data_IF_545493340269
#
_entry.id   IF_545493340269
#
_cell.length_a   1.000
_cell.length_b   1.000
_cell.length_c   1.000
_cell.angle_alpha   90.00
_cell.angle_beta   90.00
_cell.angle_gamma   90.00
#
_symmetry.space_group_name_H-M   'P 1'
#
loop_
_entity.id
_entity.type
_entity.pdbx_description
1 polymer ?
#
# COMPACT_ATOMS: atom_id res chain seq x y z
N UNK A 1 -6.59 4.99 -1.90
CA UNK A 1 -6.96 5.75 -3.22
C UNK A 1 -6.00 4.28 -4.10
N UNK A 2 -7.28 3.12 -5.19
CA UNK A 2 -6.45 2.45 -5.38
C UNK A 2 -6.19 3.33 -7.20
N UNK A 3 -4.70 3.50 -7.26
CA UNK A 3 -4.01 4.06 -7.68
C UNK A 3 -3.74 2.68 -9.53
N UNK A 4 -4.56 2.86 -10.39
CA UNK A 4 -3.93 2.02 -11.90
C UNK A 4 -3.08 1.87 -12.06
N UNK A 5 -3.13 0.05 -12.43
CA UNK A 5 -2.10 -0.31 -12.84
C UNK A 5 -0.82 0.19 -13.83
N UNK A 6 -1.88 0.65 -14.88
CA UNK A 6 -1.31 1.71 -16.20
C UNK A 6 -1.00 2.90 -15.96
N UNK A 7 -0.92 3.64 -14.80
CA UNK A 7 -1.00 4.76 -14.03
C UNK A 7 0.50 4.91 -13.12
N UNK A 8 0.98 3.53 -12.52
CA UNK A 8 2.09 3.40 -11.64
C UNK A 8 3.50 3.05 -12.90
N UNK A 9 2.89 2.25 -14.01
CA UNK A 9 3.65 1.97 -14.73
C UNK A 9 4.48 3.29 -15.75
N UNK A 10 2.87 3.99 -16.25
CA UNK A 10 3.80 5.38 -16.75
C UNK A 10 4.48 6.67 -15.73
N UNK A 11 4.13 5.90 -14.61
CA UNK A 11 5.40 7.17 -13.38
C UNK A 11 6.60 6.60 -13.65
N UNK A 12 6.44 4.86 -13.57
CA UNK A 12 7.73 4.56 -13.35
C UNK A 12 8.59 4.24 -14.25
N UNK A 13 8.19 4.29 -15.96
CA UNK A 13 8.75 4.71 -17.37
C UNK A 13 9.42 6.32 -16.84
N UNK A 14 8.18 7.20 -16.86
CA UNK A 14 8.80 8.69 -16.74
C UNK A 14 10.26 8.81 -15.73
N UNK A 15 10.10 8.07 -14.60
CA UNK A 15 10.88 8.34 -13.12
C UNK A 15 12.48 7.61 -13.77
N UNK A 16 12.42 6.49 -14.44
CA UNK A 16 13.36 5.69 -15.53
C UNK A 16 13.98 6.57 -16.03
N UNK A 17 13.19 7.20 -16.85
CA UNK A 17 13.92 8.12 -18.04
C UNK A 17 14.71 9.44 -17.46
N UNK A 18 13.95 9.96 -16.51
CA UNK A 18 15.10 10.66 -15.74
C UNK A 18 15.72 10.49 -14.90
N UNK A 19 16.12 9.89 -14.58
CA UNK A 19 17.01 8.93 -13.61
C UNK A 19 18.35 8.66 -14.65
N UNK A 20 17.85 7.69 -16.03
CA UNK A 20 18.94 7.71 -16.79
C UNK A 20 19.38 8.64 -17.15
N UNK A 21 18.36 9.87 -18.02
CA UNK A 21 19.06 10.92 -18.21
C UNK A 21 19.70 12.16 -17.64
N UNK A 22 19.37 12.09 -15.80
CA UNK A 22 20.53 13.14 -15.53
C UNK A 22 21.44 12.03 -14.86
N UNK A 23 21.93 10.94 -14.78
CA UNK A 23 23.25 10.01 -15.02
C UNK A 23 22.51 9.39 -12.91
N UNK A 24 21.86 9.12 -12.39
CA UNK A 24 21.53 9.51 -11.23
C UNK A 24 21.72 7.40 -10.97
N UNK A 25 21.65 6.94 -11.83
CA UNK A 25 21.71 5.43 -12.52
C UNK A 25 21.91 5.32 -13.87
N UNK A 26 22.83 3.86 -13.64
CA UNK A 26 23.33 3.61 -15.23
C UNK A 26 22.84 1.76 -15.01
N UNK A 27 22.62 1.85 -16.48
CA UNK A 27 22.04 0.41 -16.89
C UNK A 27 20.83 -0.11 -17.58
N UNK A 28 20.04 -0.73 -17.76
CA UNK A 28 18.96 -1.57 -18.90
C UNK A 28 17.87 -0.84 -18.31
N UNK A 29 17.38 -0.06 -19.22
CA UNK A 29 16.30 1.22 -19.31
C UNK A 29 14.87 0.19 -18.76
N UNK A 30 14.57 -0.96 -19.16
CA UNK A 30 13.55 -1.83 -18.60
C UNK A 30 13.84 -2.52 -17.40
N UNK A 31 15.23 -3.00 -16.71
CA UNK A 31 15.30 -3.44 -15.83
C UNK A 31 14.87 -2.23 -14.62
N UNK A 32 15.11 -0.94 -15.18
CA UNK A 32 14.54 0.42 -14.38
C UNK A 32 13.78 0.15 -14.13
N UNK A 33 12.87 0.52 -14.93
CA UNK A 33 11.27 1.02 -15.36
C UNK A 33 10.61 -0.12 -14.15
N UNK A 34 11.51 -1.56 -14.24
CA UNK A 34 10.81 -2.28 -13.62
C UNK A 34 11.29 -2.68 -12.22
N UNK A 35 12.22 -1.86 -11.72
CA UNK A 35 12.95 -1.92 -10.51
C UNK A 35 11.88 -0.58 -9.53
N UNK A 36 11.72 0.33 -10.38
CA UNK A 36 10.55 1.61 -9.98
C UNK A 36 9.28 0.98 -10.05
N UNK A 37 8.82 0.36 -10.93
CA UNK A 37 7.40 0.09 -10.91
C UNK A 37 7.01 -0.92 -9.41
N UNK A 38 7.95 -1.66 -9.45
CA UNK A 38 7.56 -2.51 -7.94
C UNK A 38 8.19 -1.89 -6.50
N UNK A 39 8.86 -0.80 -6.52
CA UNK A 39 9.26 0.06 -5.53
C UNK A 39 7.90 0.70 -5.26
N UNK A 40 7.19 1.60 -6.58
CA UNK A 40 6.03 1.81 -5.89
C UNK A 40 4.82 1.03 -5.95
N UNK A 41 4.70 0.09 -6.31
CA UNK A 41 3.44 -1.27 -6.29
C UNK A 41 3.74 -1.62 -4.67
N UNK A 42 4.91 -1.34 -4.04
CA UNK A 42 5.43 -2.23 -2.92
C UNK A 42 4.86 -1.15 -1.62
N UNK A 43 4.99 0.26 -2.10
CA UNK A 43 4.91 1.43 -1.33
C UNK A 43 3.07 1.96 -1.76
N UNK A 44 2.63 2.30 -2.53
CA UNK A 44 1.11 1.78 -2.67
C UNK A 44 0.68 0.59 -2.26
N UNK A 45 0.62 -0.46 -2.43
CA UNK A 45 -0.30 -1.79 -2.02
C UNK A 45 0.43 -1.81 -0.20
N UNK A 46 1.13 -0.45 1.03
CA UNK A 46 0.57 -0.74 1.92
C UNK A 46 -0.43 -0.64 2.46
N UNK A 47 -1.86 -0.20 1.66
CA UNK A 47 -3.43 0.62 2.29
C UNK A 47 -4.32 -1.17 1.98
N UNK A 48 -3.53 -1.82 1.13
CA UNK A 48 -3.94 -3.52 0.87
C UNK A 48 -3.86 -4.10 2.21
N UNK A 49 -2.14 -4.07 1.96
CA UNK A 49 -1.93 -4.73 3.05
C UNK A 49 -2.30 -4.59 4.94
N UNK A 50 -2.45 -2.69 5.37
CA UNK A 50 -2.94 -2.64 6.24
C UNK A 50 -4.48 -2.89 6.39
N UNK A 51 -5.40 -3.28 5.56
CA UNK A 51 -6.55 -3.95 4.93
C UNK A 51 -6.67 -5.36 5.58
N UNK A 52 -5.52 -6.17 4.95
CA UNK A 52 -5.38 -7.65 5.26
C UNK A 52 -5.34 -7.96 6.33
N UNK A 53 -4.28 -6.71 7.55
CA UNK A 53 -4.04 -6.70 8.58
C UNK A 53 -5.21 -6.23 9.61
N UNK A 54 -5.95 -5.59 9.61
CA UNK A 54 -6.95 -5.28 9.96
C UNK A 54 -8.01 -6.27 10.05
N UNK A 55 -8.09 -7.06 9.16
CA UNK A 55 -9.18 -7.86 8.72
C UNK A 55 -8.63 -9.57 9.63
N UNK A 56 -7.46 -9.35 9.48
CA UNK A 56 -7.00 -10.42 10.55
C UNK A 56 -6.94 -10.31 12.09
N UNK A 57 -7.08 -8.92 12.41
CA UNK A 57 -7.05 -8.45 14.25
C UNK A 57 -8.46 -8.68 14.36
N UNK A 58 -9.53 -8.24 13.22
CA UNK A 58 -10.58 -8.58 13.34
C UNK A 58 -11.37 -9.80 13.64
N UNK A 59 -10.95 -10.85 12.87
CA UNK A 59 -10.85 -12.08 12.82
C UNK A 59 -10.34 -13.14 14.18
N UNK A 60 -9.18 -12.56 14.94
CA UNK A 60 -8.49 -12.96 16.03
C UNK A 60 -9.18 -12.87 17.21
N UNK A 61 -9.98 -11.52 17.17
CA UNK A 61 -11.22 -10.68 17.98
C UNK A 61 -12.29 -11.61 18.09
N UNK A 62 -12.74 -11.66 16.52
CA UNK A 62 -14.21 -12.42 16.80
C UNK A 62 -13.89 -13.74 17.36
N UNK A 63 -12.75 -14.29 17.18
CA UNK A 63 -12.58 -16.02 17.78
C UNK A 63 -13.14 -15.94 19.63
N UNK A 64 -12.58 -14.37 19.87
CA UNK A 64 -12.40 -13.85 21.01
C UNK A 64 -14.00 -13.63 21.68
N UNK A 65 -14.50 -12.76 20.60
CA UNK A 65 -15.77 -11.89 20.97
C UNK A 65 -16.94 -12.30 20.40
N UNK A 66 -17.44 -13.70 20.80
CA UNK A 66 -18.85 -14.57 20.58
C UNK A 66 -19.75 -13.97 21.13
N UNK A 67 -19.49 -12.63 21.81
CA UNK A 67 -20.53 -12.00 23.35
C UNK A 67 -21.25 -10.65 22.35
N UNK A 68 -20.71 -10.16 21.34
CA UNK A 68 -21.05 -8.98 21.38
C UNK A 68 -21.29 -8.31 20.34
N UNK A 69 -22.08 -7.81 20.06
CA UNK A 69 -22.96 -7.29 18.48
C UNK A 69 -22.79 -6.00 18.58
N UNK A 70 -20.79 -5.99 18.58
CA UNK A 70 -20.31 -4.74 18.12
C UNK A 70 -20.30 -4.66 16.71
N UNK A 71 -20.50 -3.28 16.47
CA UNK A 71 -20.95 -3.17 14.56
C UNK A 71 -19.25 -3.13 14.16
N UNK A 72 -18.52 -4.53 13.37
CA UNK A 72 -17.84 -4.80 12.69
C UNK A 72 -17.14 -3.89 11.64
N UNK A 73 -17.61 -3.16 11.11
CA UNK A 73 -17.43 -1.95 10.15
C UNK A 73 -16.92 -1.06 10.88
N UNK A 74 -17.50 -0.47 12.11
CA UNK A 74 -17.21 0.75 13.04
C UNK A 74 -15.89 0.43 13.75
N UNK A 75 -15.51 -0.98 14.12
CA UNK A 75 -14.28 -1.71 14.85
C UNK A 75 -13.40 -2.06 13.72
N UNK A 76 -13.71 -2.12 12.47
CA UNK A 76 -12.60 -1.94 11.00
C UNK A 76 -11.86 -1.12 11.19
N UNK A 77 -12.87 0.34 10.83
CA UNK A 77 -12.06 1.39 10.83
C UNK A 77 -11.36 2.32 11.75
N UNK A 78 -12.07 1.53 12.88
CA UNK A 78 -10.94 2.34 14.38
C UNK A 78 -9.68 1.89 13.99
N UNK A 79 -9.64 0.51 14.22
CA UNK A 79 -8.22 -0.49 13.49
C UNK A 79 -7.38 0.27 12.51
N UNK A 80 -8.06 0.46 11.65
CA UNK A 80 -7.09 1.22 10.03
C UNK A 80 -6.95 1.87 10.23
N UNK A 81 -7.70 2.99 11.22
CA UNK A 81 -7.01 4.62 11.36
C UNK A 81 -5.98 4.34 12.60
N UNK A 82 -6.08 3.90 13.15
CA UNK A 82 -4.66 3.49 14.40
C UNK A 82 -3.90 3.05 13.58
N UNK A 83 -3.87 1.56 13.01
CA UNK A 83 -3.04 1.27 11.99
C UNK A 83 -1.70 2.28 11.34
N UNK A 84 -2.89 3.27 10.27
CA UNK A 84 -2.35 4.22 9.79
C UNK A 84 -1.97 5.15 10.52
N UNK A 85 -2.07 5.58 11.17
CA UNK A 85 -1.30 6.87 12.52
C UNK A 85 0.42 6.35 12.45
N UNK A 86 0.43 5.17 13.20
CA UNK A 86 1.77 4.31 13.51
C UNK A 86 2.58 3.67 12.30
N UNK A 87 1.99 3.84 11.50
CA UNK A 87 2.59 3.89 10.28
C UNK A 87 3.22 5.34 9.69
N UNK A 88 2.49 6.39 9.55
CA UNK A 88 2.41 8.01 9.20
C UNK A 88 1.80 7.54 7.74
N UNK A 89 0.93 7.33 7.19
CA UNK A 89 -0.17 6.58 6.37
C UNK A 89 -1.07 7.53 6.94
N UNK A 90 -1.83 8.39 5.60
CA UNK A 90 -3.17 9.11 5.72
C UNK A 90 -3.59 8.20 5.02
N UNK A 91 -4.98 7.68 5.49
CA UNK A 91 -6.13 7.05 5.08
C UNK A 91 -6.89 7.85 5.04
N UNK A 92 -7.57 7.95 3.29
CA UNK A 92 -8.63 8.56 2.47
C UNK A 92 -10.31 7.88 2.88
#
# INVERSE_FOLDING_TARGET
MLIPAGTIRNIAERSADKLLKYGAVRGDRAVIVHAVERALTEELDVEKRLREEADKILEAHMKEARSAKADLGALRDKILRKLAEDRGVVLK
#
